data_IF_422471764311
#
_entry.id   IF_422471764311
#
_cell.length_a   1.000
_cell.length_b   1.000
_cell.length_c   1.000
_cell.angle_alpha   90.00
_cell.angle_beta   90.00
_cell.angle_gamma   90.00
#
_symmetry.space_group_name_H-M   'P 1'
#
loop_
_entity.id
_entity.type
_entity.pdbx_description
1 polymer ?
#
# COMPACT_ATOMS: atom_id res chain seq x y z
N UNK A 1 3.36 -6.39 12.08
CA UNK A 1 1.56 -6.60 10.83
C UNK A 1 1.89 -8.30 9.94
N UNK A 2 2.59 -8.17 9.36
CA UNK A 2 2.25 -9.03 8.11
C UNK A 2 2.30 -10.71 8.74
N UNK A 3 3.11 -10.60 9.95
CA UNK A 3 3.21 -12.02 10.17
C UNK A 3 2.46 -12.75 11.55
N UNK A 4 1.39 -11.67 11.40
CA UNK A 4 -0.03 -11.49 12.67
C UNK A 4 -0.57 -12.78 12.75
N UNK A 5 -0.94 -13.76 12.69
CA UNK A 5 -2.02 -15.02 13.13
C UNK A 5 -3.54 -14.37 12.93
N UNK A 6 -4.19 -14.70 11.78
CA UNK A 6 -5.52 -14.16 11.63
C UNK A 6 -5.54 -12.97 10.81
N UNK A 7 -4.24 -12.31 9.72
CA UNK A 7 -3.97 -11.01 9.04
C UNK A 7 -3.89 -11.73 7.94
N UNK A 8 -4.97 -11.56 6.95
CA UNK A 8 -4.76 -12.24 5.13
C UNK A 8 -3.82 -11.33 4.20
N UNK A 9 -4.80 -10.05 4.85
CA UNK A 9 -4.19 -8.66 3.81
C UNK A 9 -3.94 -7.57 4.83
N UNK A 10 -3.14 -6.73 4.34
CA UNK A 10 -2.49 -5.34 5.15
C UNK A 10 -3.39 -4.09 4.27
N UNK A 11 -3.96 -3.22 4.86
CA UNK A 11 -4.55 -1.93 4.01
C UNK A 11 -3.15 -0.94 4.52
N UNK A 12 -2.26 0.03 4.12
CA UNK A 12 -1.70 0.89 4.05
C UNK A 12 -2.10 1.90 3.49
N UNK A 13 -2.31 3.04 4.49
CA UNK A 13 -3.30 4.24 4.73
C UNK A 13 -2.54 5.03 5.33
N UNK A 14 -2.44 6.51 4.31
CA UNK A 14 -2.40 7.98 5.35
C UNK A 14 -2.93 8.90 4.82
N UNK A 15 -2.95 9.93 5.73
CA UNK A 15 -3.75 11.48 5.20
C UNK A 15 -2.91 11.85 4.46
N UNK A 16 -3.64 12.92 3.59
CA UNK A 16 -1.87 13.60 3.01
C UNK A 16 -1.40 14.63 3.39
N UNK A 17 0.14 14.46 3.15
CA UNK A 17 1.44 14.53 4.05
C UNK A 17 2.20 15.24 2.87
N UNK A 18 3.20 16.16 3.27
CA UNK A 18 4.09 16.89 2.47
C UNK A 18 4.77 16.71 2.49
N UNK A 19 5.92 16.01 3.25
CA UNK A 19 7.13 16.12 3.71
C UNK A 19 7.46 14.07 3.27
N UNK A 20 6.60 13.23 3.41
CA UNK A 20 6.67 12.17 3.56
C UNK A 20 7.07 11.39 2.05
N UNK A 21 8.02 10.61 1.95
CA UNK A 21 8.57 10.33 0.48
C UNK A 21 7.48 8.98 0.30
N UNK A 22 6.73 9.11 -0.80
CA UNK A 22 5.74 7.31 -1.03
C UNK A 22 6.65 6.33 -1.51
N UNK A 23 8.22 7.01 -2.38
CA UNK A 23 8.83 5.63 -2.83
C UNK A 23 9.60 5.21 -1.47
N UNK A 24 10.07 5.58 -0.79
CA UNK A 24 11.11 5.02 0.82
C UNK A 24 9.58 4.16 1.17
N UNK A 25 8.61 4.68 1.21
CA UNK A 25 7.72 3.62 1.77
C UNK A 25 7.22 2.26 1.37
N UNK A 26 6.93 2.68 -0.37
CA UNK A 26 6.66 1.86 -1.27
C UNK A 26 7.79 0.67 -1.13
N UNK A 27 9.07 1.11 -1.17
CA UNK A 27 10.33 0.20 -0.97
C UNK A 27 10.40 -0.75 0.69
N UNK A 28 9.73 0.16 1.11
CA UNK A 28 9.89 -0.84 2.67
C UNK A 28 9.34 -1.66 2.80
N UNK A 29 7.68 -1.33 2.55
CA UNK A 29 6.69 -2.36 2.52
C UNK A 29 6.73 -3.35 1.72
N UNK A 30 7.58 -3.08 0.50
CA UNK A 30 8.01 -4.27 -0.77
C UNK A 30 8.71 -5.46 -0.13
N UNK A 31 9.42 -4.59 0.45
CA UNK A 31 10.57 -5.41 0.96
C UNK A 31 10.24 -6.32 1.84
N UNK A 32 9.62 -6.07 2.99
CA UNK A 32 9.19 -6.74 4.03
C UNK A 32 8.09 -7.85 3.84
N UNK A 33 7.38 -7.64 2.54
CA UNK A 33 6.82 -8.75 1.89
C UNK A 33 7.66 -9.89 1.54
N UNK A 34 8.70 -9.35 -0.03
CA UNK A 34 9.47 -9.99 -0.32
C UNK A 34 10.23 -10.75 0.95
N UNK A 35 10.80 -10.42 2.10
CA UNK A 35 12.07 -10.69 3.02
C UNK A 35 11.02 -11.84 4.05
N UNK A 36 9.89 -12.01 3.86
CA UNK A 36 8.76 -12.60 4.45
C UNK A 36 8.14 -13.69 3.79
N UNK A 37 8.45 -13.67 2.27
CA UNK A 37 8.23 -14.65 1.29
C UNK A 37 6.51 -14.73 0.93
N UNK A 38 6.21 -13.46 1.20
CA UNK A 38 4.89 -12.97 0.89
C UNK A 38 5.19 -12.39 -0.36
N UNK A 39 3.99 -12.46 -1.39
CA UNK A 39 3.79 -12.18 -2.69
C UNK A 39 2.94 -10.39 -2.23
N UNK A 40 3.86 -9.39 -2.63
CA UNK A 40 3.15 -7.99 -2.31
C UNK A 40 1.61 -7.79 -2.89
N UNK A 41 1.44 -8.20 -4.01
CA UNK A 41 0.31 -7.83 -4.92
C UNK A 41 -0.84 -8.94 -3.83
N UNK A 42 -0.93 -9.69 -3.55
CA UNK A 42 -1.55 -10.83 -2.52
C UNK A 42 -1.83 -10.52 -0.84
N UNK A 43 -0.30 -9.79 -0.56
CA UNK A 43 -0.51 -9.27 0.87
C UNK A 43 -1.29 -7.84 0.73
N UNK A 44 -0.81 -6.92 -0.20
CA UNK A 44 -1.31 -5.61 0.73
C UNK A 44 -2.66 -5.10 -0.75
N UNK A 45 -3.71 -5.18 0.21
CA UNK A 45 -5.14 -4.71 -0.39
C UNK A 45 -4.92 -3.65 -0.88
N UNK A 46 -4.88 -2.28 -0.46
CA UNK A 46 -4.11 -1.23 -1.72
C UNK A 46 -3.10 -0.42 -0.40
N UNK A 47 -2.37 0.72 -1.24
CA UNK A 47 -1.73 1.47 -0.65
C UNK A 47 -2.04 2.87 -1.17
N UNK A 48 -2.37 3.77 0.04
CA UNK A 48 -2.65 5.33 -0.37
C UNK A 48 -2.03 5.90 0.71
N UNK A 49 -0.86 6.76 0.05
CA UNK A 49 -0.11 7.45 1.02
C UNK A 49 0.21 8.79 0.05
N UNK A 50 -0.95 9.69 -0.16
CA UNK A 50 -0.16 10.89 -1.10
C UNK A 50 0.65 11.52 0.00
N UNK A 51 1.87 12.21 -0.93
CA UNK A 51 3.00 12.92 -0.66
C UNK A 51 3.83 12.99 -1.56
N UNK A 52 5.29 13.26 -1.19
CA UNK A 52 6.35 13.35 -2.24
C UNK A 52 6.69 12.50 -3.02
N UNK A 53 6.82 12.78 -4.06
CA UNK A 53 7.66 11.58 -4.83
C UNK A 53 6.57 10.67 -5.31
N UNK A 54 5.35 10.90 -5.47
CA UNK A 54 4.48 10.20 -5.78
C UNK A 54 4.74 8.54 -6.65
N UNK A 55 4.78 9.45 -7.85
CA UNK A 55 5.20 8.37 -9.05
C UNK A 55 6.27 7.93 -9.18
N UNK A 56 7.47 8.02 -8.64
CA UNK A 56 8.30 6.74 -8.65
C UNK A 56 7.85 5.64 -7.57
N UNK A 57 6.79 6.46 -6.45
CA UNK A 57 6.11 5.36 -5.58
C UNK A 57 5.34 4.07 -6.31
N UNK A 58 4.70 4.67 -7.41
CA UNK A 58 3.35 4.36 -8.02
C UNK A 58 4.41 3.29 -9.10
N UNK A 59 5.30 3.69 -9.64
CA UNK A 59 6.21 2.95 -10.61
C UNK A 59 6.72 1.48 -9.95
N UNK A 60 7.31 1.77 -8.48
CA UNK A 60 7.67 -0.11 -7.74
C UNK A 60 5.73 -0.35 -7.17
N UNK A 61 5.11 0.17 -7.16
CA UNK A 61 3.84 -0.59 -6.49
C UNK A 61 3.11 -1.30 -7.76
N UNK A 62 3.05 -0.75 -9.30
CA UNK A 62 2.94 -1.35 -10.37
C UNK A 62 3.67 -2.27 -11.01
N UNK A 63 4.94 -2.16 -10.74
CA UNK A 63 6.29 -3.56 -10.79
C UNK A 63 5.70 -4.60 -10.25
N UNK A 64 5.44 -4.36 -9.07
CA UNK A 64 4.69 -5.19 -7.48
C UNK A 64 3.65 -5.95 -7.72
N UNK A 65 2.62 -5.23 -8.98
CA UNK A 65 1.00 -5.58 -9.02
C UNK A 65 -0.06 -4.97 -7.94
N UNK A 66 0.54 -4.08 -7.02
CA UNK A 66 0.33 -3.41 -5.48
C UNK A 66 -1.07 -2.43 -6.30
N UNK A 67 -1.97 -2.61 -5.80
CA UNK A 67 -2.97 -1.35 -5.77
C UNK A 67 -2.88 -0.43 -5.27
N UNK A 68 -3.02 0.83 -5.62
CA UNK A 68 -2.99 1.96 -5.11
C UNK A 68 -3.47 3.36 -5.60
N UNK A 69 -3.74 4.52 -4.77
CA UNK A 69 -4.59 5.17 -4.84
C UNK A 69 -3.91 6.74 -4.51
N UNK A 70 -4.09 7.37 -5.23
CA UNK A 70 -3.79 9.22 -4.85
C UNK A 70 -4.63 9.80 -4.29
N UNK A 71 -4.20 11.47 -4.53
CA UNK A 71 -4.95 12.63 -3.63
C UNK A 71 -6.52 12.28 -3.91
N UNK A 72 -6.96 11.83 -5.07
CA UNK A 72 -8.19 12.19 -5.78
C UNK A 72 -9.29 11.22 -4.93
N UNK A 73 -8.56 10.16 -4.37
CA UNK A 73 -9.47 9.08 -3.75
C UNK A 73 -9.21 9.70 -2.35
N UNK A 74 -10.20 9.53 -1.52
CA UNK A 74 -10.56 10.02 -0.25
C UNK A 74 -10.04 8.49 0.76
N UNK A 75 -9.68 8.72 2.68
CA UNK A 75 -9.58 7.59 3.32
C UNK A 75 -10.67 6.62 3.22
N UNK A 76 -11.69 7.09 2.97
CA UNK A 76 -13.21 6.12 3.57
C UNK A 76 -13.32 5.75 2.26
N UNK A 77 -13.22 6.16 1.27
CA UNK A 77 -13.15 5.25 -0.59
C UNK A 77 -11.80 4.29 -0.54
N UNK A 78 -10.92 5.07 0.26
CA UNK A 78 -9.67 3.70 -0.19
C UNK A 78 -9.89 2.62 1.22
N UNK A 79 -10.59 2.54 2.39
CA UNK A 79 -10.88 1.74 3.31
C UNK A 79 -12.25 0.61 2.59
N UNK A 80 -13.16 1.79 1.55
CA UNK A 80 -13.63 0.96 1.38
C UNK A 80 -13.55 -0.36 0.39
N UNK A 81 -13.13 0.29 -0.41
CA UNK A 81 -11.91 -0.76 -1.44
C UNK A 81 -11.18 -1.59 -0.80
N UNK A 82 -10.45 -1.89 0.35
CA UNK A 82 -9.54 -2.52 1.35
C UNK A 82 -10.72 -3.57 1.63
N UNK A 83 -11.77 -3.17 2.36
CA UNK A 83 -12.69 -4.46 2.69
C UNK A 83 -13.39 -4.44 1.63
N UNK A 84 -13.94 -4.52 0.23
CA UNK A 84 -14.07 -4.49 -0.48
C UNK A 84 -13.69 -6.47 -1.05
N UNK A 85 -12.48 -6.06 -1.16
CA UNK A 85 -11.11 -7.12 -1.04
C UNK A 85 -10.86 -8.28 -0.43
N UNK A 86 -11.28 -8.05 0.74
CA UNK A 86 -11.09 -9.09 1.70
C UNK A 86 -12.45 -9.90 1.88
N UNK A 87 -13.72 -9.50 1.17
CA UNK A 87 -15.04 -10.23 1.03
C UNK A 87 -15.32 -11.31 0.30
#
# INVERSE_FOLDING_TARGET
MLQKPGVDKIAVMMSIVSNTRVDIVARGVIKACLELGHDPSEKIAIFRIPGAWEEEGFKILERYGVEYADRSVSMHEAARRAVEKIG
#
